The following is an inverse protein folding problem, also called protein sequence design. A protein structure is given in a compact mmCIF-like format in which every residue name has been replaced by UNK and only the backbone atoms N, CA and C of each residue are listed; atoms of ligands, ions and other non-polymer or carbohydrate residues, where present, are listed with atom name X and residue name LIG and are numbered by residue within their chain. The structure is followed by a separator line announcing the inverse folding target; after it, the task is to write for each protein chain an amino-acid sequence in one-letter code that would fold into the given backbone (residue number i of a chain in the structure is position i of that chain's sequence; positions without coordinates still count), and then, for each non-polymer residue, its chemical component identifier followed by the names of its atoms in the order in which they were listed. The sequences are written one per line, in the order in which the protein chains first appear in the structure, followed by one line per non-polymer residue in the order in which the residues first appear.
data_IF_237567638172
#
_entry.id   IF_237567638172
#
_cell.length_a   1.000
_cell.length_b   1.000
_cell.length_c   1.000
_cell.angle_alpha   90.00
_cell.angle_beta   90.00
_cell.angle_gamma   90.00
#
_symmetry.space_group_name_H-M   'P 1'
#
loop_
_entity.id
_entity.type
_entity.pdbx_description
1 polymer ?
#
# COMPACT_ATOMS: atom_id res chain seq x y z
N UNK A 1 7.43 17.37 -7.45
CA UNK A 1 7.45 18.59 -6.20
C UNK A 1 8.33 18.74 -5.32
N UNK A 2 8.04 17.41 -4.64
CA UNK A 2 9.13 16.44 -3.28
C UNK A 2 10.25 17.17 -4.16
N UNK A 3 11.35 16.81 -5.09
CA UNK A 3 12.67 17.00 -5.58
C UNK A 3 12.75 18.25 -5.33
N UNK A 4 11.90 19.07 -6.05
CA UNK A 4 12.30 20.55 -6.53
C UNK A 4 12.02 21.95 -5.92
N UNK A 5 11.05 21.69 -4.66
CA UNK A 5 10.71 22.63 -3.97
C UNK A 5 11.47 22.16 -2.26
N UNK A 6 12.32 20.98 -2.21
CA UNK A 6 12.78 20.51 -0.80
C UNK A 6 11.62 20.49 0.64
N UNK A 7 10.29 20.55 -0.02
CA UNK A 7 9.17 20.70 1.11
C UNK A 7 9.75 18.91 1.92
N UNK A 8 9.15 19.06 2.99
CA UNK A 8 9.13 17.53 3.34
C UNK A 8 8.29 16.48 2.92
N UNK A 9 8.82 15.49 3.15
CA UNK A 9 8.61 14.52 1.77
C UNK A 9 7.05 14.08 2.20
N UNK A 10 6.70 13.80 3.57
CA UNK A 10 5.29 13.50 4.42
C UNK A 10 4.22 14.42 4.54
N UNK A 11 4.72 15.66 4.51
CA UNK A 11 3.75 16.52 4.18
C UNK A 11 3.26 16.92 2.69
N UNK A 12 4.10 16.34 1.85
CA UNK A 12 3.54 16.98 0.27
C UNK A 12 2.87 15.38 0.32
N UNK A 13 2.80 14.18 0.59
CA UNK A 13 2.25 12.61 0.74
C UNK A 13 1.26 13.17 0.79
N UNK A 14 0.75 13.80 1.93
CA UNK A 14 -0.28 13.93 2.60
C UNK A 14 -1.40 15.15 2.12
N UNK A 15 -0.50 16.03 1.81
CA UNK A 15 -1.23 17.42 0.87
C UNK A 15 -1.83 16.20 -0.45
N UNK A 16 -1.05 16.01 -0.90
CA UNK A 16 -1.34 15.07 -2.51
C UNK A 16 -2.49 13.91 -2.36
N UNK A 17 -2.30 13.22 -1.43
CA UNK A 17 -3.54 12.63 -0.81
C UNK A 17 -5.11 13.16 -0.32
N UNK A 18 -5.32 14.47 0.29
CA UNK A 18 -5.85 15.19 -0.21
C UNK A 18 -6.74 15.66 -0.98
N UNK A 19 -5.91 15.95 -2.16
CA UNK A 19 -5.73 16.46 -3.29
C UNK A 19 -6.64 15.24 -4.02
N UNK A 20 -5.83 14.53 -4.23
CA UNK A 20 -6.70 13.03 -5.01
C UNK A 20 -8.02 12.71 -4.77
N UNK A 21 -7.74 12.69 -2.67
CA UNK A 21 -9.32 12.31 -2.53
C UNK A 21 -10.34 13.17 -2.62
N UNK A 22 -10.07 14.40 -2.71
CA UNK A 22 -10.86 16.19 -3.08
C UNK A 22 -11.21 15.98 -4.60
N UNK A 23 -10.59 15.47 -5.05
CA UNK A 23 -11.01 15.38 -6.97
C UNK A 23 -11.83 14.39 -7.28
N UNK A 24 -11.03 13.39 -6.40
CA UNK A 24 -12.28 12.04 -6.33
C UNK A 24 -13.38 12.30 -5.93
N UNK A 25 -13.92 12.61 -4.67
CA UNK A 25 -15.14 13.21 -4.16
C UNK A 25 -16.00 13.67 -5.20
N UNK A 26 -15.81 15.16 -5.41
CA UNK A 26 -16.17 16.02 -6.54
C UNK A 26 -16.75 15.40 -7.55
N UNK A 27 -16.23 14.38 -8.13
CA UNK A 27 -16.24 13.37 -9.41
C UNK A 27 -17.50 12.90 -9.19
N UNK A 28 -17.47 11.86 -8.18
CA UNK A 28 -18.64 11.12 -7.62
C UNK A 28 -19.40 12.09 -6.75
N UNK A 29 -19.64 13.08 -6.60
CA UNK A 29 -20.61 13.47 -6.21
C UNK A 29 -20.51 13.24 -4.53
N UNK A 30 -19.73 12.17 -3.67
CA UNK A 30 -19.84 12.08 -2.51
C UNK A 30 -20.44 10.69 -2.48
N UNK A 31 -20.80 10.11 -3.82
CA UNK A 31 -21.42 8.80 -3.96
C UNK A 31 -20.54 7.58 -3.65
N UNK A 32 -20.98 6.15 -3.53
CA UNK A 32 -20.28 5.13 -3.62
C UNK A 32 -20.64 4.63 -5.10
N UNK A 33 -19.42 4.63 -5.87
CA UNK A 33 -20.20 3.92 -7.90
C UNK A 33 -20.10 2.50 -7.73
N UNK A 34 -21.33 1.98 -7.80
CA UNK A 34 -21.72 0.79 -7.68
C UNK A 34 -22.10 0.34 -8.62
N UNK A 35 -22.54 -1.20 -9.18
CA UNK A 35 -23.44 -1.51 -10.22
C UNK A 35 -25.37 -1.64 -9.73
N UNK A 36 -25.99 -0.87 -10.68
CA UNK A 36 -27.28 -0.50 -10.32
C UNK A 36 -27.39 0.53 -9.21
N UNK A 37 -26.25 1.41 -9.09
CA UNK A 37 -26.49 2.48 -8.24
C UNK A 37 -28.25 4.02 -9.11
N UNK A 38 -28.48 4.17 -8.21
CA UNK A 38 -29.53 5.03 -8.35
C UNK A 38 -28.87 6.76 -8.61
N UNK A 39 -29.04 7.42 -9.81
CA UNK A 39 -28.14 8.28 -9.93
C UNK A 39 -29.37 9.50 -9.53
N UNK A 40 -28.56 10.55 -9.26
CA UNK A 40 -29.11 11.89 -8.89
C UNK A 40 -30.75 11.78 -9.50
N UNK A 41 -30.80 11.53 -10.93
CA UNK A 41 -31.73 11.55 -11.67
C UNK A 41 -32.86 10.32 -11.26
N UNK A 42 -32.69 9.69 -10.69
CA UNK A 42 -33.70 8.64 -10.70
C UNK A 42 -33.53 7.36 -11.42
N UNK A 43 -32.59 7.59 -12.67
CA UNK A 43 -32.31 6.22 -13.22
C UNK A 43 -31.49 5.22 -12.48
N UNK A 44 -31.03 3.97 -12.94
CA UNK A 44 -30.66 3.17 -12.55
C UNK A 44 -29.19 3.13 -13.36
N UNK A 45 -27.78 3.55 -12.83
CA UNK A 45 -26.75 2.75 -13.76
C UNK A 45 -26.41 1.89 -14.41
N UNK A 46 -26.91 1.89 -15.91
CA UNK A 46 -26.63 0.92 -16.77
C UNK A 46 -25.48 0.33 -17.37
N UNK A 47 -24.51 0.65 -16.37
CA UNK A 47 -23.37 -0.12 -16.29
C UNK A 47 -22.65 -1.37 -16.24
N UNK A 48 -22.67 -2.22 -17.24
CA UNK A 48 -22.42 -3.24 -16.42
C UNK A 48 -20.63 -3.42 -15.97
N UNK A 49 -20.39 -3.70 -14.79
CA UNK A 49 -19.08 -4.23 -14.85
C UNK A 49 -18.85 -5.39 -15.63
N UNK A 50 -17.76 -5.68 -16.71
CA UNK A 50 -17.49 -6.27 -17.24
C UNK A 50 -16.90 -7.33 -16.68
N UNK A 51 -17.42 -8.74 -17.06
CA UNK A 51 -17.10 -10.19 -16.20
C UNK A 51 -16.09 -10.30 -16.21
N UNK A 52 -14.81 -9.71 -17.50
CA UNK A 52 -13.64 -9.75 -17.00
C UNK A 52 -13.13 -8.75 -15.77
N UNK A 53 -13.69 -7.50 -15.58
CA UNK A 53 -13.09 -7.14 -14.37
C UNK A 53 -13.47 -7.39 -13.27
N UNK A 54 -14.67 -8.28 -13.08
CA UNK A 54 -14.91 -9.46 -11.80
C UNK A 54 -14.49 -10.59 -11.77
N UNK A 55 -13.66 -10.98 -12.49
CA UNK A 55 -12.55 -11.97 -12.49
C UNK A 55 -11.01 -11.67 -12.20
N UNK A 56 -10.58 -10.52 -12.21
CA UNK A 56 -9.48 -10.08 -11.80
C UNK A 56 -9.39 -10.13 -10.31
N UNK A 57 -10.51 -10.17 -9.31
CA UNK A 57 -10.80 -9.98 -8.06
C UNK A 57 -11.11 -10.84 -7.65
N UNK A 58 -11.21 -12.06 -8.33
CA UNK A 58 -11.63 -13.01 -7.75
C UNK A 58 -10.16 -14.60 -7.89
N UNK A 59 -10.43 -15.49 -6.71
CA UNK A 59 -9.18 -16.42 -6.68
C UNK A 59 -9.68 -17.36 -7.86
N UNK A 60 -8.38 -17.69 -9.14
CA UNK A 60 -7.33 -17.44 -8.12
C UNK A 60 -6.28 -16.45 -8.92
N UNK A 61 -6.80 -15.42 -9.72
CA UNK A 61 -6.14 -14.48 -10.37
C UNK A 61 -5.38 -12.72 -9.68
N UNK A 62 -5.89 -12.70 -8.22
CA UNK A 62 -5.57 -11.96 -7.15
C UNK A 62 -4.39 -12.68 -6.74
N UNK A 63 -4.19 -13.92 -6.36
CA UNK A 63 -3.22 -14.73 -5.95
C UNK A 63 -2.10 -14.67 -6.77
N UNK A 64 -2.58 -14.77 -8.08
CA UNK A 64 -1.36 -14.42 -9.22
C UNK A 64 -0.49 -13.19 -9.21
N UNK A 65 -1.63 -12.37 -9.29
CA UNK A 65 -1.29 -11.10 -9.17
C UNK A 65 -0.54 -10.94 -8.49
N UNK A 66 -0.73 -11.13 -7.12
CA UNK A 66 0.10 -11.08 -5.90
C UNK A 66 1.62 -11.52 -6.04
N UNK A 67 1.68 -12.72 -6.62
CA UNK A 67 3.01 -13.46 -6.64
C UNK A 67 3.48 -12.83 -7.76
N UNK A 68 3.06 -12.10 -8.72
CA UNK A 68 4.48 -12.02 -10.16
C UNK A 68 4.90 -10.58 -9.36
N UNK A 69 4.13 -9.41 -8.58
CA UNK A 69 4.60 -8.31 -7.88
C UNK A 69 5.03 -9.02 -7.30
N UNK A 70 5.20 -9.77 -6.02
CA UNK A 70 6.53 -10.05 -5.10
C UNK A 70 7.61 -10.61 -6.00
N UNK A 71 7.33 -11.38 -7.17
CA UNK A 71 8.65 -11.65 -7.59
C UNK A 71 9.34 -11.08 -8.32
N UNK A 72 8.42 -10.06 -8.94
CA UNK A 72 8.96 -8.80 -9.72
C UNK A 72 9.85 -7.74 -8.80
N UNK A 73 9.52 -7.69 -7.75
CA UNK A 73 9.60 -6.41 -6.59
C UNK A 73 10.76 -7.25 -5.95
N UNK A 74 10.99 -8.45 -5.82
CA UNK A 74 12.43 -9.53 -5.15
C UNK A 74 13.12 -9.73 -6.14
N UNK A 75 13.14 -9.53 -7.27
CA UNK A 75 13.84 -9.54 -8.34
C UNK A 75 14.23 -8.13 -8.72
N UNK A 76 13.77 -7.08 -8.68
CA UNK A 76 13.82 -5.84 -8.70
C UNK A 76 15.46 -5.78 -7.66
N UNK A 77 14.90 -6.11 -6.58
CA UNK A 77 15.78 -5.23 -5.44
C UNK A 77 16.85 -6.18 -5.18
N UNK A 78 16.87 -6.90 -5.56
CA UNK A 78 18.08 -8.41 -5.60
C UNK A 78 18.83 -8.73 -6.64
N UNK A 79 18.65 -8.51 -7.15
CA UNK A 79 18.82 -8.60 -8.59
C UNK A 79 19.88 -7.11 -9.81
N UNK A 80 18.89 -6.31 -9.29
CA UNK A 80 19.37 -4.98 -10.19
C UNK A 80 19.89 -4.11 -9.17
N UNK A 81 21.21 -3.28 -10.21
CA UNK A 81 21.82 -2.37 -9.39
C UNK A 81 21.00 -1.39 -8.88
N UNK A 82 19.56 -1.26 -9.68
CA UNK A 82 19.02 1.02 -8.89
C UNK A 82 18.45 0.14 -7.88
N UNK A 83 17.95 -1.33 -7.49
CA UNK A 83 17.54 -2.34 -6.12
C UNK A 83 18.53 -1.76 -4.87
N UNK A 84 20.15 -2.05 -5.46
CA UNK A 84 20.99 -2.05 -4.21
C UNK A 84 21.32 0.15 -3.82
N UNK A 85 20.98 0.58 -5.08
CA UNK A 85 21.35 2.00 -4.69
C UNK A 85 20.17 2.65 -4.10
N UNK A 86 18.51 2.09 -3.69
CA UNK A 86 17.65 2.19 -2.95
C UNK A 86 18.08 1.46 -1.79
N UNK A 87 18.36 0.39 -1.23
CA UNK A 87 19.40 0.28 -0.46
C UNK A 87 19.82 0.93 0.52
N UNK A 88 20.87 1.14 -0.02
CA UNK A 88 21.84 2.58 0.69
C UNK A 88 21.13 3.33 0.64
N UNK A 89 20.11 4.19 -0.12
CA UNK A 89 19.87 5.65 0.26
C UNK A 89 18.94 5.19 1.33
N UNK A 90 17.79 3.92 1.93
CA UNK A 90 17.05 4.04 2.78
C UNK A 90 18.19 4.01 4.01
N UNK A 91 19.39 3.95 3.98
CA UNK A 91 20.30 3.28 4.69
C UNK A 91 20.82 4.75 5.48
N UNK A 92 21.13 5.11 4.73
CA UNK A 92 21.99 6.59 4.92
C UNK A 92 22.08 7.51 3.58
N UNK A 93 21.27 8.66 3.57
CA UNK A 93 20.87 9.55 2.49
C UNK A 93 22.29 10.31 2.07
N UNK A 94 23.28 10.44 3.61
CA UNK A 94 24.14 11.77 3.10
C UNK A 94 25.32 10.97 2.49
N UNK A 95 25.19 9.38 3.05
CA UNK A 95 26.74 8.75 2.97
C UNK A 95 26.24 8.39 0.75
N UNK A 96 25.26 8.29 0.87
CA UNK A 96 24.75 7.84 -0.95
C UNK A 96 25.00 9.05 -1.86
N UNK A 97 24.89 10.30 -1.18
CA UNK A 97 25.28 11.44 -1.88
C UNK A 97 26.96 11.68 -1.99
N UNK A 98 27.39 11.43 -1.04
CA UNK A 98 28.86 11.05 -0.83
C UNK A 98 29.34 10.23 -1.77
N UNK A 99 28.87 9.46 -1.59
CA UNK A 99 29.34 8.29 -3.23
C UNK A 99 28.60 8.48 -4.34
N UNK A 100 28.66 9.76 -4.75
CA UNK A 100 27.76 10.09 -5.85
C UNK A 100 27.13 9.95 -6.60
N UNK A 101 25.62 9.06 -5.58
CA UNK A 101 24.34 8.33 -6.32
C UNK A 101 23.53 9.36 -6.09
N UNK A 102 23.11 9.69 -7.58
CA UNK A 102 21.60 10.94 -7.55
C UNK A 102 20.64 10.40 -6.58
N UNK A 103 20.79 10.42 -5.21
CA UNK A 103 19.57 10.22 -4.70
C UNK A 103 18.07 10.68 -5.30
N UNK A 104 18.11 12.30 -5.32
CA UNK A 104 16.71 12.66 -5.76
C UNK A 104 16.10 11.96 -7.22
N UNK A 105 17.18 11.47 -8.01
CA UNK A 105 16.51 10.69 -9.27
C UNK A 105 16.12 9.53 -8.57
N UNK A 106 16.79 8.29 -7.62
CA UNK A 106 16.18 7.10 -7.23
C UNK A 106 14.80 7.74 -6.25
N UNK A 107 15.00 8.83 -5.46
CA UNK A 107 13.65 9.04 -4.87
C UNK A 107 12.33 9.57 -6.02
N UNK A 108 12.45 9.35 -6.86
CA UNK A 108 11.40 10.15 -8.07
C UNK A 108 10.51 9.07 -8.27
N UNK A 109 12.06 7.72 -8.39
CA UNK A 109 11.65 6.46 -9.45
C UNK A 109 11.13 5.96 -8.21
N UNK A 110 11.55 5.87 -6.81
CA UNK A 110 10.83 4.80 -5.69
C UNK A 110 9.10 5.44 -5.86
N UNK A 111 8.96 7.04 -5.66
CA UNK A 111 7.44 7.46 -5.83
C UNK A 111 6.68 6.81 -6.96
N UNK A 112 7.41 6.45 -8.27
CA UNK A 112 6.55 6.29 -9.12
C UNK A 112 6.65 4.65 -9.19
N UNK A 113 7.09 3.57 -8.58
CA UNK A 113 6.73 2.18 -8.16
C UNK A 113 6.02 2.03 -7.07
N UNK A 114 5.86 3.02 -6.04
CA UNK A 114 4.77 2.88 -5.34
C UNK A 114 3.66 3.27 -5.78
N UNK A 115 3.45 4.02 -6.24
CA UNK A 115 2.04 4.99 -6.94
C UNK A 115 1.92 3.97 -8.32
N UNK A 116 2.65 2.95 -8.94
CA UNK A 116 2.28 2.17 -9.35
C UNK A 116 1.33 0.70 -9.09
N UNK A 117 2.41 0.41 -7.84
CA UNK A 117 1.62 -0.84 -6.71
C UNK A 117 0.42 -0.72 -6.20
N UNK A 118 0.21 0.84 -5.81
CA UNK A 118 -1.01 1.20 -5.67
C UNK A 118 -1.94 1.39 -5.89
N UNK A 119 -1.94 1.65 -7.46
CA UNK A 119 -2.60 1.31 -8.67
C UNK A 119 -3.19 0.33 -8.90
N UNK A 120 -2.00 -1.04 -8.94
CA UNK A 120 -2.81 -2.33 -9.27
C UNK A 120 -3.73 -2.75 -8.29
N UNK A 121 -2.50 -2.55 -6.67
CA UNK A 121 -4.12 -2.46 -5.28
C UNK A 121 -4.96 -2.06 -5.49
N UNK A 122 -5.45 -0.83 -5.94
CA UNK A 122 -6.77 -0.23 -5.92
C UNK A 122 -7.48 -0.74 -7.17
N UNK A 123 -7.10 -0.87 -8.13
CA UNK A 123 -7.69 -1.87 -9.36
C UNK A 123 -8.49 -2.99 -8.78
N UNK A 124 -7.10 -4.06 -8.40
CA UNK A 124 -7.56 -5.23 -7.35
C UNK A 124 -8.46 -5.48 -6.78
N UNK A 125 -8.65 -4.14 -5.58
CA UNK A 125 -9.76 -4.21 -4.35
C UNK A 125 -11.18 -3.72 -4.72
N UNK A 126 -10.95 -2.82 -5.87
CA UNK A 126 -12.45 -1.94 -6.99
C UNK A 126 -13.02 -3.24 -7.46
N UNK A 127 -12.37 -3.84 -8.14
CA UNK A 127 -12.63 -5.53 -9.10
C UNK A 127 -13.03 -6.48 -7.51
N UNK A 128 -12.52 -6.43 -6.44
CA UNK A 128 -13.09 -7.57 -5.34
C UNK A 128 -14.51 -6.89 -4.78
N UNK A 129 -14.64 -5.98 -4.48
CA UNK A 129 -15.63 -5.08 -3.96
C UNK A 129 -16.76 -5.08 -4.82
N UNK A 130 -16.23 -4.80 -6.03
CA UNK A 130 -17.59 -4.77 -7.01
C UNK A 130 -18.10 -3.07 -7.40
N UNK A 131 -17.70 -2.46 -6.17
CA UNK A 131 -18.20 -1.05 -5.95
C UNK A 131 -16.82 -0.32 -5.81
N UNK A 132 -16.79 0.85 -6.17
CA UNK A 132 -15.37 2.03 -6.06
C UNK A 132 -16.04 2.62 -4.84
N UNK A 133 -15.54 2.76 -4.07
CA UNK A 133 -15.70 3.93 -2.79
C UNK A 133 -13.99 4.60 -2.49
N UNK A 134 -14.25 5.74 -2.45
CA UNK A 134 -13.02 6.45 -2.11
C UNK A 134 -11.98 6.45 -1.13
N UNK A 135 -12.67 5.72 0.19
CA UNK A 135 -12.46 5.46 1.41
C UNK A 135 -12.32 4.22 1.09
N UNK A 136 -12.61 3.15 0.37
CA UNK A 136 -12.42 1.50 0.75
C UNK A 136 -10.68 1.56 0.87
N UNK A 137 -9.93 2.68 0.04
CA UNK A 137 -7.97 2.50 0.22
C UNK A 137 -7.78 2.60 1.50
N UNK A 138 -8.13 3.26 2.51
CA UNK A 138 -7.76 4.11 3.93
C UNK A 138 -6.86 3.04 4.74
N UNK A 139 -7.92 2.34 5.00
CA UNK A 139 -7.84 0.81 5.98
C UNK A 139 -6.17 -0.08 5.50
N UNK A 140 -6.07 0.30 3.98
CA UNK A 140 -5.24 -0.73 3.85
C UNK A 140 -3.95 -0.01 4.04
N UNK A 141 -3.65 1.41 4.13
CA UNK A 141 -2.56 1.97 4.09
C UNK A 141 -1.66 1.56 5.45
N UNK A 142 -2.14 1.44 6.62
CA UNK A 142 -2.02 1.28 7.73
C UNK A 142 -1.49 -0.34 7.84
N UNK A 143 -2.31 -1.37 7.44
CA UNK A 143 -1.77 -2.97 7.08
C UNK A 143 -0.69 -2.95 5.86
N UNK A 144 -0.49 -2.21 4.69
CA UNK A 144 1.09 -2.03 4.10
C UNK A 144 1.98 -1.76 4.99
N UNK A 145 1.97 -0.76 5.52
CA UNK A 145 3.03 -0.14 6.54
C UNK A 145 3.19 -1.03 7.60
N UNK A 146 2.43 -1.85 8.07
CA UNK A 146 2.71 -2.66 8.94
C UNK A 146 3.50 -4.22 8.51
N UNK A 147 3.05 -4.24 7.91
CA UNK A 147 3.47 -5.57 6.48
C UNK A 147 4.92 -5.40 6.37
N UNK A 148 5.14 -4.38 5.90
CA UNK A 148 6.71 -3.71 5.39
C UNK A 148 7.44 -3.89 6.76
N UNK A 149 7.22 -3.24 7.95
CA UNK A 149 7.72 -2.96 9.13
C UNK A 149 8.04 -4.98 9.58
N UNK A 150 7.08 -5.33 9.81
CA UNK A 150 7.04 -6.99 10.39
C UNK A 150 8.26 -7.35 9.11
N UNK A 151 7.81 -7.52 7.59
CA UNK A 151 8.94 -7.83 6.79
C UNK A 151 10.64 -7.22 6.84
N UNK A 152 10.75 -6.34 7.44
CA UNK A 152 11.87 -5.49 7.92
C UNK A 152 12.78 -6.67 8.87
N UNK A 153 12.01 -7.14 10.04
CA UNK A 153 12.74 -8.01 11.02
C UNK A 153 12.47 -9.82 10.41
N UNK A 154 11.20 -9.96 9.82
CA UNK A 154 11.69 -11.26 9.54
C UNK A 154 12.80 -11.39 8.53
N UNK A 155 14.01 -12.76 9.26
CA UNK A 155 14.93 -14.03 8.37
C UNK A 155 16.27 -12.92 9.33
N UNK A 156 16.16 -11.83 10.41
CA UNK A 156 16.76 -11.18 10.68
C UNK A 156 17.95 -10.23 9.88
N UNK A 157 17.53 -10.02 9.03
CA UNK A 157 18.32 -9.30 7.82
C UNK A 157 18.41 -8.13 8.21
N UNK A 158 17.97 -7.22 8.99
CA UNK A 158 18.03 -5.84 9.55
C UNK A 158 17.51 -4.92 8.45
N UNK A 159 17.37 -5.36 6.87
CA UNK A 159 16.95 -4.94 5.38
C UNK A 159 15.65 -4.94 5.01
N UNK A 160 14.89 -4.21 4.49
CA UNK A 160 13.70 -4.14 3.62
C UNK A 160 13.70 -5.34 2.86
N UNK A 161 12.62 -6.24 2.98
CA UNK A 161 12.81 -7.94 2.22
C UNK A 161 11.35 -8.09 1.25
N UNK A 162 11.58 -8.33 0.25
CA UNK A 162 10.17 -8.41 -0.46
C UNK A 162 9.37 -9.61 0.14
N UNK A 163 10.32 -10.66 0.22
CA UNK A 163 9.30 -12.00 1.11
C UNK A 163 8.77 -11.97 2.46
N UNK A 164 10.24 -11.03 3.06
CA UNK A 164 9.56 -10.82 4.38
C UNK A 164 8.44 -10.07 4.90
N UNK A 165 7.89 -8.94 3.70
CA UNK A 165 6.87 -8.16 3.29
C UNK A 165 5.91 -9.24 3.07
N UNK A 166 5.77 -9.93 2.10
CA UNK A 166 4.72 -11.18 1.90
C UNK A 166 3.85 -11.55 2.91
N UNK A 167 5.17 -11.96 3.70
CA UNK A 167 4.52 -12.75 5.39
C UNK A 167 4.05 -12.12 6.23
N UNK A 168 4.49 -10.60 6.51
CA UNK A 168 3.80 -9.52 6.85
C UNK A 168 2.36 -9.61 6.48
N UNK A 169 2.33 -9.22 5.05
CA UNK A 169 0.80 -9.21 4.86
C UNK A 169 0.20 -10.07 4.79
N UNK A 170 0.68 -11.90 4.87
CA UNK A 170 -0.25 -13.19 4.86
C UNK A 170 -0.84 -13.27 6.67
N UNK A 171 0.31 -12.63 7.49
CA UNK A 171 0.30 -11.78 9.41
C UNK A 171 -0.69 -11.55 9.15
N UNK A 172 -1.08 -10.27 8.66
CA UNK A 172 -1.82 -9.57 8.99
C UNK A 172 -3.65 -9.75 8.19
N UNK A 173 -3.43 -10.40 6.99
CA UNK A 173 -4.43 -10.63 6.33
C UNK A 173 -5.59 -11.81 7.38
N UNK A 174 -4.51 -13.07 7.71
CA UNK A 174 -5.01 -14.08 9.15
C UNK A 174 -5.25 -12.91 10.47
N UNK A 175 -4.86 -12.07 10.65
CA UNK A 175 -5.20 -11.41 11.55
C UNK A 175 -6.88 -10.66 11.61
N UNK A 176 -6.62 -9.79 10.34
CA UNK A 176 -8.07 -9.34 9.85
C UNK A 176 -9.04 -10.18 9.60
N UNK A 177 -8.73 -11.60 9.15
CA UNK A 177 -9.60 -12.67 9.15
C UNK A 177 -10.38 -12.88 10.43
N UNK A 178 -9.18 -13.34 11.25
CA UNK A 178 -9.24 -13.95 12.59
C UNK A 178 -10.62 -12.86 13.25
N UNK A 179 -9.88 -11.53 13.44
CA UNK A 179 -10.90 -10.20 13.97
C UNK A 179 -12.07 -10.62 13.61
N UNK A 180 -12.47 -10.73 12.26
CA UNK A 180 -13.54 -10.38 11.57
C UNK A 180 -14.65 -11.94 12.24
N UNK A 181 -14.18 -13.30 12.06
CA UNK A 181 -14.63 -14.25 12.71
C UNK A 181 -15.07 -14.16 14.32
N UNK A 182 -14.11 -13.40 15.19
CA UNK A 182 -14.74 -13.12 16.44
C UNK A 182 -15.70 -12.04 16.58
N UNK A 183 -16.37 -11.31 15.22
CA UNK A 183 -17.34 -10.94 15.33
C UNK A 183 -16.80 -9.30 15.87
N UNK A 184 -15.94 -8.56 16.07
CA UNK A 184 -15.24 -7.65 16.02
C UNK A 184 -16.11 -6.58 15.25
N UNK A 185 -16.26 -5.16 15.37
CA UNK A 185 -16.96 -4.30 15.11
C UNK A 185 -15.57 -3.63 14.20
N UNK A 186 -15.89 -3.41 13.30
CA UNK A 186 -15.33 -2.86 11.87
C UNK A 186 -14.05 -1.45 12.26
N UNK A 187 -15.04 -0.58 13.23
CA UNK A 187 -14.60 0.56 13.85
C UNK A 187 -13.29 0.12 14.47
N UNK A 188 -13.27 -1.26 15.76
CA UNK A 188 -12.80 -1.52 16.62
C UNK A 188 -11.32 -2.15 15.89
N UNK A 189 -11.57 -2.68 14.92
CA UNK A 189 -10.35 -3.17 13.80
C UNK A 189 -9.27 -2.22 14.17
N UNK A 190 -9.54 -1.10 13.42
CA UNK A 190 -8.76 -0.13 13.48
C UNK A 190 -7.58 0.28 14.39
N UNK A 191 -8.49 0.13 16.03
CA UNK A 191 -7.67 0.59 17.04
C UNK A 191 -6.90 -0.83 17.04
N UNK A 192 -7.47 -2.18 17.29
CA UNK A 192 -6.60 -3.08 17.37
C UNK A 192 -5.38 -3.17 16.76
N UNK A 193 -6.07 -2.68 15.12
CA UNK A 193 -4.23 -3.26 14.26
C UNK A 193 -3.52 -2.13 14.61
N UNK A 194 -3.98 -0.67 15.18
CA UNK A 194 -3.12 0.49 15.50
C UNK A 194 -2.27 0.32 16.87
N UNK A 195 -3.04 -0.23 17.64
CA UNK A 195 -2.26 -1.03 19.05
C UNK A 195 -1.16 -2.01 18.38
N UNK A 196 -1.67 -3.05 17.57
CA UNK A 196 -0.62 -3.85 17.12
C UNK A 196 0.59 -3.71 16.51
N UNK A 197 0.24 -2.61 15.53
CA UNK A 197 1.36 -1.72 14.94
C UNK A 197 2.52 -1.29 15.95
N UNK A 198 1.61 -0.31 16.48
CA UNK A 198 2.36 0.28 17.48
C UNK A 198 3.55 -0.56 18.75
N UNK A 199 2.73 -1.68 19.02
CA UNK A 199 3.51 -2.66 20.08
C UNK A 199 4.72 -3.48 18.76
N UNK A 200 4.26 -3.75 18.52
CA UNK A 200 5.54 -4.10 17.15
C UNK A 200 6.62 -2.94 16.83
N UNK A 201 6.66 -1.82 16.62
CA UNK A 201 7.54 -0.88 16.44
C UNK A 201 8.37 -0.70 17.36
N UNK A 202 7.02 -0.62 18.61
CA UNK A 202 7.85 -0.26 20.07
C UNK A 202 8.81 -1.43 20.56
N UNK A 203 8.17 -2.42 20.20
CA UNK A 203 9.54 -3.71 20.58
C UNK A 203 10.57 -3.92 19.43
N UNK A 204 10.65 -3.51 18.33
CA UNK A 204 11.61 -3.18 17.41
C UNK A 204 12.21 -2.27 17.95
N UNK A 205 12.49 -1.01 18.18
CA UNK A 205 13.25 -0.07 17.97
C UNK A 205 13.71 -0.37 19.46
N UNK A 206 12.84 -0.66 20.19
CA UNK A 206 13.97 -1.21 21.92
C UNK A 206 14.82 -2.14 21.85
N UNK A 207 14.91 -3.04 20.65
CA UNK A 207 15.74 -4.26 20.65
C UNK A 207 16.81 -3.42 19.53
N UNK A 208 16.31 -2.29 18.94
CA UNK A 208 17.73 -1.96 18.06
C UNK A 208 18.35 -0.86 18.30
N UNK A 209 18.06 -0.47 20.15
CA UNK A 209 18.43 0.75 21.15
C UNK A 209 19.51 -0.27 22.00
N UNK A 210 18.81 -1.34 22.12
CA UNK A 210 19.79 -2.15 23.18
C UNK A 210 21.35 -3.64 22.69
#
# INVERSE_FOLDING_TARGET
MIVKVKIPDMLLTLATMFIVQGIALTYTRGATVSQNMVMADGSFATGTISPFFAKIGQVPWIILIMIVAVISVHFFLNYTKHGRYMYVIGGNQEAARLSGIAVNKYKVVAYLLSALFASIGGIVLASRVMTAEIGAGSPYLMDAVAAAFIGFSVLGAGKPNAFGTFIGAVLIGILSNGLVMMSVPYYAMDIVKGTVLAFALGLTYYKLRS
#
